data_IF_938361144913
#
_entry.id   IF_938361144913
#
_cell.length_a   1.000
_cell.length_b   1.000
_cell.length_c   1.000
_cell.angle_alpha   90.00
_cell.angle_beta   90.00
_cell.angle_gamma   90.00
#
_symmetry.space_group_name_H-M   'P 1'
#
loop_
_entity.id
_entity.type
_entity.pdbx_description
1 polymer ?
#
# COMPACT_ATOMS: atom_id res chain seq x y z
N UNK A 1 -10.86 42.07 16.99
CA UNK A 1 -9.53 42.20 18.10
C UNK A 1 -9.33 40.83 19.07
N UNK A 2 -10.17 40.69 20.10
CA UNK A 2 -10.57 39.50 21.39
C UNK A 2 -10.49 37.99 20.38
N UNK A 3 -11.28 37.98 19.62
CA UNK A 3 -11.10 36.83 18.62
C UNK A 3 -10.12 36.51 17.49
N UNK A 4 -9.30 37.70 17.27
CA UNK A 4 -8.03 37.38 16.11
C UNK A 4 -6.94 37.30 17.06
N UNK A 5 -6.63 37.46 18.52
CA UNK A 5 -5.80 37.72 19.25
C UNK A 5 -5.90 35.65 20.05
N UNK A 6 -6.75 35.52 20.39
CA UNK A 6 -6.80 33.99 19.86
C UNK A 6 -6.47 32.95 18.88
N UNK A 7 -6.93 33.47 17.89
CA UNK A 7 -6.37 32.89 16.50
C UNK A 7 -4.82 32.88 16.39
N UNK A 8 -4.25 34.25 16.69
CA UNK A 8 -2.85 34.58 16.92
C UNK A 8 -1.81 33.57 17.88
N UNK A 9 -2.32 33.21 19.00
CA UNK A 9 -2.11 32.91 20.28
C UNK A 9 -2.63 31.07 19.82
N UNK A 10 -3.10 30.97 19.68
CA UNK A 10 -3.39 29.62 19.00
C UNK A 10 -2.41 28.89 18.15
N UNK A 11 -1.88 30.11 16.85
CA UNK A 11 -0.85 29.60 15.97
C UNK A 11 0.68 29.95 16.50
N UNK A 12 0.49 30.46 17.43
CA UNK A 12 2.00 30.83 17.79
C UNK A 12 2.22 29.91 18.84
N UNK A 13 1.19 29.32 19.46
CA UNK A 13 1.56 27.57 20.37
C UNK A 13 2.39 27.10 19.76
N UNK A 14 2.23 26.94 18.32
CA UNK A 14 2.53 25.60 17.05
C UNK A 14 3.52 26.48 16.45
N UNK A 15 3.84 27.34 16.89
CA UNK A 15 5.18 27.89 15.67
C UNK A 15 6.65 27.31 16.53
N UNK A 16 7.62 26.95 15.32
CA UNK A 16 8.75 26.65 16.20
C UNK A 16 9.66 27.93 16.41
N UNK A 17 9.58 29.13 15.55
CA UNK A 17 10.10 30.02 16.10
C UNK A 17 9.71 31.03 17.27
N UNK A 18 10.22 31.78 17.48
CA UNK A 18 9.60 32.74 18.76
C UNK A 18 9.55 33.62 17.42
N UNK A 19 8.04 33.87 17.85
CA UNK A 19 7.41 35.56 16.87
C UNK A 19 7.51 36.35 18.14
N UNK A 20 7.81 37.39 17.89
CA UNK A 20 7.48 39.13 18.59
C UNK A 20 6.85 40.10 17.76
N UNK A 21 6.29 40.93 18.23
CA UNK A 21 5.41 42.50 18.02
C UNK A 21 6.18 43.27 18.45
N UNK A 22 7.47 44.12 17.85
CA UNK A 22 7.79 45.11 18.55
C UNK A 22 7.01 46.71 18.43
N UNK A 23 6.94 47.22 18.97
CA UNK A 23 6.46 48.89 18.63
C UNK A 23 7.31 49.86 18.47
N UNK A 24 7.05 51.43 17.72
CA UNK A 24 7.93 51.85 17.21
C UNK A 24 9.12 52.70 17.94
N UNK A 25 9.36 51.90 19.44
CA UNK A 25 10.39 51.97 20.32
C UNK A 25 11.13 51.45 20.25
N UNK A 26 10.93 49.98 19.25
CA UNK A 26 11.64 48.81 19.59
C UNK A 26 11.53 47.91 21.18
N UNK A 27 10.40 48.10 21.83
CA UNK A 27 9.56 47.40 22.74
C UNK A 27 9.00 46.27 22.39
N UNK A 28 8.96 44.91 23.09
CA UNK A 28 8.36 43.93 22.75
C UNK A 28 6.67 44.24 23.09
N UNK A 29 5.80 44.39 22.49
CA UNK A 29 4.57 44.63 22.87
C UNK A 29 3.91 42.69 22.99
N UNK A 30 3.83 41.79 21.98
CA UNK A 30 3.59 40.97 22.31
C UNK A 30 5.08 39.58 21.98
N UNK A 31 4.85 38.72 22.28
CA UNK A 31 5.78 37.48 22.54
C UNK A 31 5.16 36.20 22.34
N UNK A 32 5.26 35.30 21.57
CA UNK A 32 4.48 34.14 21.56
C UNK A 32 5.03 33.04 22.63
N UNK A 33 3.97 31.94 22.91
CA UNK A 33 4.81 30.89 24.06
C UNK A 33 6.06 30.26 23.97
N UNK A 34 6.01 29.97 22.76
CA UNK A 34 7.63 29.59 22.09
C UNK A 34 8.88 29.50 23.17
N UNK A 35 9.33 30.99 23.13
CA UNK A 35 10.13 31.73 23.84
C UNK A 35 10.55 31.29 25.37
N UNK A 36 9.46 30.06 26.19
CA UNK A 36 9.65 29.40 26.94
C UNK A 36 10.24 27.89 26.62
N UNK A 37 10.37 27.56 25.95
CA UNK A 37 11.21 26.29 25.48
C UNK A 37 12.26 26.97 24.90
N UNK A 38 12.59 28.15 24.10
CA UNK A 38 13.43 28.20 23.23
C UNK A 38 14.73 29.01 24.26
N UNK A 39 14.26 29.78 25.33
CA UNK A 39 15.44 30.30 25.86
C UNK A 39 14.49 30.59 27.38
N UNK A 40 13.73 30.12 27.81
CA UNK A 40 13.52 29.65 29.14
C UNK A 40 12.72 30.47 30.04
N UNK A 41 11.80 31.59 29.07
CA UNK A 41 11.22 32.75 29.65
C UNK A 41 10.02 32.51 29.32
N UNK A 42 9.82 33.29 30.75
CA UNK A 42 7.89 33.51 30.89
C UNK A 42 7.55 35.10 29.29
N UNK A 43 6.88 34.22 28.39
CA UNK A 43 6.42 35.65 27.93
C UNK A 43 5.80 36.88 28.11
N UNK A 44 5.13 36.88 29.09
CA UNK A 44 4.73 38.10 30.44
C UNK A 44 5.91 38.88 30.58
N UNK A 45 7.11 38.18 31.01
CA UNK A 45 8.14 38.98 31.76
C UNK A 45 8.92 39.77 30.35
N UNK A 46 8.39 39.15 29.01
CA UNK A 46 9.59 39.64 27.94
C UNK A 46 8.71 41.29 27.45
N UNK A 47 7.43 40.95 27.99
CA UNK A 47 6.66 42.48 27.07
C UNK A 47 6.93 43.60 27.86
N UNK A 48 7.35 44.37 27.28
CA UNK A 48 7.52 46.15 27.40
C UNK A 48 8.83 46.01 27.80
N UNK A 49 9.92 44.87 27.72
CA UNK A 49 11.60 44.83 27.37
C UNK A 49 12.00 45.64 26.09
N UNK A 50 12.65 46.68 26.06
CA UNK A 50 13.29 46.36 25.07
C UNK A 50 14.29 45.74 24.52
N UNK A 51 14.57 45.99 22.86
CA UNK A 51 15.92 45.19 22.25
C UNK A 51 17.10 44.41 22.94
N UNK A 52 17.84 46.44 23.37
CA UNK A 52 18.81 46.11 24.30
C UNK A 52 19.11 45.30 25.31
N UNK A 53 18.02 45.44 25.83
CA UNK A 53 18.07 44.27 27.72
C UNK A 53 17.80 43.13 27.24
N UNK A 54 17.60 42.31 25.83
CA UNK A 54 17.49 41.11 25.35
C UNK A 54 18.46 40.69 24.52
N UNK A 55 19.06 41.38 23.81
CA UNK A 55 20.33 41.07 23.16
C UNK A 55 21.66 41.61 23.60
N UNK A 56 22.77 40.61 23.46
CA UNK A 56 23.75 41.05 23.48
C UNK A 56 24.43 42.14 22.90
N UNK A 57 25.42 43.40 24.11
CA UNK A 57 25.66 44.53 23.65
C UNK A 57 26.32 44.81 22.21
N UNK A 58 27.30 44.05 22.06
CA UNK A 58 27.96 43.74 20.72
C UNK A 58 27.09 43.69 19.36
N UNK A 59 26.25 42.99 19.65
CA UNK A 59 25.51 42.79 18.29
C UNK A 59 24.28 43.95 17.88
N UNK A 60 23.99 44.85 19.17
CA UNK A 60 23.11 45.72 18.62
C UNK A 60 23.62 46.81 17.62
N UNK A 61 24.65 47.36 17.67
CA UNK A 61 24.81 47.98 16.26
C UNK A 61 24.71 47.59 14.71
N UNK A 62 25.44 46.15 14.59
CA UNK A 62 24.83 45.47 13.45
C UNK A 62 23.06 45.24 13.67
N UNK A 63 22.41 45.51 14.26
CA UNK A 63 21.12 45.13 14.22
C UNK A 63 20.78 46.74 13.78
N UNK A 64 20.98 47.77 14.76
CA UNK A 64 20.57 49.25 14.17
C UNK A 64 20.86 49.65 12.76
N UNK A 65 21.92 48.99 12.62
CA UNK A 65 22.57 49.31 11.25
C UNK A 65 21.77 48.86 10.02
N UNK A 66 20.56 47.34 10.40
CA UNK A 66 20.65 46.47 9.43
C UNK A 66 19.09 47.11 9.36
N UNK A 67 18.66 47.50 10.69
CA UNK A 67 17.14 48.18 10.71
C UNK A 67 16.87 49.29 9.65
N UNK A 68 18.21 50.21 9.86
CA UNK A 68 18.36 51.09 8.92
C UNK A 68 18.69 51.03 7.74
N UNK A 69 19.03 49.88 7.24
CA UNK A 69 18.84 49.72 5.73
C UNK A 69 17.73 48.53 5.37
N UNK A 70 17.24 48.01 5.73
CA UNK A 70 15.72 48.12 6.20
C UNK A 70 14.77 48.73 5.64
N UNK A 71 14.74 50.12 5.92
CA UNK A 71 13.66 51.16 6.09
C UNK A 71 14.39 51.90 4.99
N UNK A 72 15.63 51.99 3.99
CA UNK A 72 15.42 52.47 2.86
C UNK A 72 15.26 51.41 1.69
N UNK A 73 15.12 50.26 2.01
CA UNK A 73 14.65 48.84 1.50
C UNK A 73 13.30 48.57 1.11
N UNK A 74 12.71 49.25 1.51
CA UNK A 74 10.78 49.23 1.67
C UNK A 74 10.15 48.51 2.91
N UNK A 75 11.10 47.94 4.43
CA UNK A 75 10.68 47.95 5.63
C UNK A 75 10.97 46.39 5.50
N UNK A 76 11.29 45.43 4.83
CA UNK A 76 11.74 44.07 5.06
C UNK A 76 13.52 43.92 5.10
N UNK A 77 13.64 43.06 5.89
CA UNK A 77 15.53 42.98 6.98
C UNK A 77 15.62 41.69 6.61
N UNK A 78 17.08 41.11 6.20
CA UNK A 78 17.89 40.56 6.05
C UNK A 78 17.93 39.75 7.41
N UNK A 79 17.93 38.37 7.30
CA UNK A 79 18.32 37.58 8.49
C UNK A 79 19.48 38.28 9.23
N UNK A 80 19.42 38.51 10.51
CA UNK A 80 20.42 39.17 11.39
C UNK A 80 20.13 37.83 12.21
N UNK A 81 21.88 37.74 12.05
CA UNK A 81 22.63 36.60 13.52
C UNK A 81 22.55 37.66 14.77
N UNK A 82 22.41 37.17 16.04
CA UNK A 82 22.27 38.14 16.90
C UNK A 82 22.22 36.83 18.34
N UNK A 83 23.21 37.33 19.45
CA UNK A 83 22.73 36.60 20.87
C UNK A 83 21.69 36.98 21.41
N UNK A 84 20.95 35.82 21.99
CA UNK A 84 19.69 36.55 22.57
C UNK A 84 19.83 36.05 24.51
N UNK A 85 19.41 36.91 25.00
CA UNK A 85 19.55 36.14 26.72
C UNK A 85 18.59 35.19 27.23
N UNK A 86 19.13 34.03 27.65
CA UNK A 86 17.93 33.17 28.55
C UNK A 86 17.53 33.85 29.59
N UNK A 87 16.42 33.17 30.10
CA UNK A 87 16.13 33.19 31.45
C UNK A 87 17.37 32.74 32.80
N UNK A 88 18.71 32.06 32.23
CA UNK A 88 19.50 31.73 33.50
C UNK A 88 20.41 32.39 33.45
N UNK A 89 20.18 33.95 32.40
CA UNK A 89 21.17 34.57 32.41
C UNK A 89 22.56 34.50 31.50
N UNK A 90 22.44 33.51 30.61
CA UNK A 90 23.54 33.48 29.27
C UNK A 90 23.33 33.98 28.28
N UNK A 91 23.83 33.30 26.85
CA UNK A 91 23.06 34.04 25.81
C UNK A 91 23.72 32.75 24.62
N UNK A 92 22.64 32.57 23.87
CA UNK A 92 22.75 31.73 22.82
C UNK A 92 22.61 32.56 20.99
N UNK A 93 23.18 32.19 20.44
CA UNK A 93 23.46 32.50 19.19
C UNK A 93 21.75 32.44 18.22
N UNK A 94 21.28 33.44 18.21
CA UNK A 94 20.15 33.25 17.21
C UNK A 94 20.08 34.25 15.76
N UNK A 95 19.30 33.54 14.95
CA UNK A 95 18.87 34.06 13.94
C UNK A 95 17.71 34.96 13.61
N UNK A 96 17.50 36.20 13.86
CA UNK A 96 16.45 36.47 13.90
C UNK A 96 15.96 37.70 12.50
N UNK A 97 15.06 37.24 11.65
CA UNK A 97 14.34 37.64 10.61
C UNK A 97 13.02 39.12 11.10
N UNK A 98 13.35 40.11 10.83
CA UNK A 98 12.01 41.30 10.69
C UNK A 98 11.29 41.83 9.37
N UNK A 99 10.31 42.09 9.44
CA UNK A 99 9.70 42.75 8.79
C UNK A 99 8.70 43.63 9.37
N UNK A 100 8.73 45.23 8.93
CA UNK A 100 8.10 46.28 9.29
C UNK A 100 6.88 46.50 8.59
N UNK A 101 5.60 47.20 9.46
CA UNK A 101 4.33 47.71 8.61
C UNK A 101 3.92 48.96 9.66
N UNK A 102 2.86 49.31 8.95
CA UNK A 102 2.32 50.71 9.22
C UNK A 102 1.26 50.92 10.56
N UNK A 103 1.38 50.85 11.59
CA UNK A 103 0.03 50.52 12.31
C UNK A 103 -0.26 52.17 13.19
N UNK A 104 -0.83 52.87 12.84
CA UNK A 104 -1.74 54.23 13.57
C UNK A 104 -0.52 55.30 13.12
N UNK A 105 0.28 55.01 11.88
CA UNK A 105 0.79 56.14 11.65
C UNK A 105 2.36 56.11 11.88
N UNK A 106 2.55 54.68 13.10
CA UNK A 106 3.97 54.70 12.98
C UNK A 106 4.38 53.49 12.66
N UNK A 107 5.54 52.90 12.20
CA UNK A 107 6.27 52.07 11.93
C UNK A 107 6.25 50.34 13.13
N UNK A 108 5.75 49.90 13.06
CA UNK A 108 6.10 48.56 13.68
C UNK A 108 6.50 47.51 13.12
N UNK A 109 7.25 46.36 13.73
CA UNK A 109 7.91 45.37 13.57
C UNK A 109 7.54 44.11 14.20
N UNK A 110 7.38 43.16 13.01
CA UNK A 110 7.21 41.48 13.28
C UNK A 110 8.47 41.07 13.22
N UNK A 111 8.64 39.87 13.84
CA UNK A 111 10.07 38.81 14.40
C UNK A 111 9.56 37.82 14.05
N UNK A 112 10.37 37.10 13.51
CA UNK A 112 10.82 35.66 13.49
C UNK A 112 11.99 35.25 14.08
N UNK A 113 12.42 34.64 15.18
CA UNK A 113 13.59 34.71 15.92
C UNK A 113 14.17 32.61 16.11
N UNK A 114 14.93 32.08 15.59
CA UNK A 114 15.84 30.78 15.55
C UNK A 114 16.45 31.02 16.38
N UNK A 115 16.74 29.66 17.43
CA UNK A 115 18.15 29.29 17.48
C UNK A 115 19.37 28.96 16.02
N UNK A 116 20.47 29.28 16.38
CA UNK A 116 21.38 28.92 14.79
C UNK A 116 21.26 27.52 15.23
N UNK A 117 21.44 26.85 16.47
CA UNK A 117 21.85 25.31 16.32
C UNK A 117 20.65 24.81 16.11
N UNK A 118 19.09 25.44 15.85
CA UNK A 118 18.15 25.20 15.31
C UNK A 118 17.97 25.26 13.81
N UNK A 119 18.93 26.00 13.28
CA UNK A 119 18.87 26.37 12.06
C UNK A 119 19.70 25.20 11.16
N UNK A 120 20.87 24.88 11.50
CA UNK A 120 21.65 24.15 11.15
C UNK A 120 21.37 22.97 11.34
N UNK A 121 20.41 22.35 12.37
CA UNK A 121 19.36 21.02 12.72
C UNK A 121 18.75 21.34 11.55
N UNK A 122 17.67 22.03 11.24
CA UNK A 122 16.98 22.16 9.93
C UNK A 122 17.72 21.92 8.88
N UNK A 123 18.72 22.62 8.29
CA UNK A 123 19.42 22.36 7.53
C UNK A 123 20.32 21.05 7.25
N UNK A 124 20.52 20.55 8.17
CA UNK A 124 21.22 19.38 8.14
C UNK A 124 20.30 18.09 7.33
N UNK A 125 18.69 18.11 8.27
CA UNK A 125 17.89 17.47 8.47
C UNK A 125 17.30 17.54 6.89
N UNK A 126 16.98 18.69 6.72
CA UNK A 126 16.78 18.81 4.91
C UNK A 126 17.30 18.07 3.92
N UNK A 127 19.13 18.34 3.79
CA UNK A 127 20.20 17.98 3.51
C UNK A 127 19.81 16.17 3.69
N UNK A 128 19.41 15.37 4.80
CA UNK A 128 19.22 13.98 5.17
C UNK A 128 18.33 13.56 4.02
N UNK A 129 17.33 14.31 4.49
CA UNK A 129 16.07 14.20 3.64
C UNK A 129 16.21 13.59 1.97
N UNK A 130 16.96 14.61 1.05
CA UNK A 130 17.01 14.95 0.07
C UNK A 130 17.99 14.24 -0.42
N UNK A 131 18.86 13.07 0.53
CA UNK A 131 19.78 12.18 0.43
C UNK A 131 18.86 10.99 0.27
N UNK A 132 18.02 10.60 1.17
CA UNK A 132 17.18 9.75 1.69
C UNK A 132 16.63 9.60 0.28
N UNK A 133 15.76 10.83 -0.08
CA UNK A 133 14.46 10.53 -1.47
C UNK A 133 15.42 10.80 -2.46
N UNK A 134 16.32 10.66 -2.44
CA UNK A 134 17.35 10.16 -3.76
C UNK A 134 17.57 8.83 -3.94
N UNK A 135 18.30 8.11 -2.52
CA UNK A 135 18.11 6.75 -2.50
C UNK A 135 17.02 5.96 -2.30
N UNK A 136 15.84 6.31 -2.06
CA UNK A 136 14.49 5.59 -1.89
C UNK A 136 14.21 5.84 -3.46
N UNK A 137 14.33 6.59 -4.55
CA UNK A 137 14.21 6.68 -5.87
C UNK A 137 14.65 5.55 -6.47
N UNK A 138 16.14 5.49 -6.43
CA UNK A 138 17.13 4.62 -6.74
C UNK A 138 16.57 2.90 -6.11
N UNK A 139 16.72 2.66 -5.25
CA UNK A 139 16.40 1.47 -4.74
C UNK A 139 15.14 1.18 -5.12
N UNK A 140 13.73 2.22 -5.18
CA UNK A 140 12.25 1.44 -5.15
C UNK A 140 12.22 1.33 -7.11
N UNK A 141 13.37 2.11 -7.99
CA UNK A 141 13.37 1.78 -9.53
C UNK A 141 13.86 0.52 -9.56
N UNK A 142 15.02 -0.13 -8.91
CA UNK A 142 15.29 -1.21 -9.04
C UNK A 142 14.76 -2.77 -8.76
N UNK A 143 14.03 -2.21 -7.69
CA UNK A 143 13.93 -2.94 -6.79
C UNK A 143 12.77 -3.87 -7.03
N UNK A 144 12.96 -5.50 -6.75
CA UNK A 144 12.13 -6.74 -6.59
C UNK A 144 11.12 -6.92 -6.07
N UNK A 145 9.89 -8.30 -6.89
CA UNK A 145 8.83 -7.89 -5.87
C UNK A 145 9.21 -8.37 -3.90
N UNK A 146 9.87 -9.64 -4.33
CA UNK A 146 10.70 -10.23 -3.27
C UNK A 146 11.69 -9.22 -2.39
N UNK A 147 12.18 -8.28 -2.50
CA UNK A 147 12.37 -7.21 -1.85
C UNK A 147 12.21 -6.72 -1.06
N UNK A 148 11.32 -6.94 -0.13
CA UNK A 148 10.32 -5.84 0.74
C UNK A 148 10.87 -5.60 2.08
N UNK A 149 12.12 -6.31 2.37
CA UNK A 149 13.20 -5.76 3.59
C UNK A 149 13.91 -4.65 2.95
N UNK A 150 13.79 -4.09 1.83
CA UNK A 150 14.85 -2.99 1.31
C UNK A 150 13.39 -1.49 1.85
N UNK A 151 12.25 -1.85 1.68
CA UNK A 151 10.95 -0.85 2.12
C UNK A 151 11.24 -0.25 3.09
N UNK A 152 11.34 -1.56 4.48
CA UNK A 152 11.65 -1.39 5.65
C UNK A 152 12.73 -0.47 6.22
N UNK A 153 14.29 -0.75 5.48
CA UNK A 153 15.34 -0.05 5.85
C UNK A 153 15.04 1.46 5.45
N UNK A 154 14.40 1.83 4.46
CA UNK A 154 14.31 2.97 3.50
C UNK A 154 13.35 3.92 4.50
N UNK A 155 12.20 3.03 5.21
CA UNK A 155 11.01 3.59 6.20
C UNK A 155 11.73 3.99 7.63
N UNK A 156 13.04 3.18 7.94
CA UNK A 156 14.07 3.03 9.25
C UNK A 156 14.29 4.54 9.24
N UNK A 157 15.14 4.54 7.86
CA UNK A 157 16.32 5.31 7.68
C UNK A 157 15.32 6.49 7.89
N UNK A 158 14.26 7.15 7.30
CA UNK A 158 13.56 8.21 7.30
C UNK A 158 12.83 8.45 8.83
N UNK A 159 12.27 7.56 9.64
CA UNK A 159 12.29 7.41 11.03
C UNK A 159 13.29 8.12 11.79
N UNK A 160 14.19 7.72 11.54
CA UNK A 160 15.37 8.03 12.34
C UNK A 160 15.77 9.18 12.25
N UNK A 161 15.51 9.94 10.97
CA UNK A 161 15.79 11.24 10.16
C UNK A 161 14.46 12.09 10.92
N UNK A 162 13.26 12.16 10.99
CA UNK A 162 12.09 12.90 11.51
C UNK A 162 11.77 12.45 13.14
N UNK A 163 12.62 11.38 13.50
CA UNK A 163 12.62 11.08 15.12
C UNK A 163 11.37 10.55 15.03
N UNK A 164 10.62 9.77 14.09
CA UNK A 164 9.58 9.03 14.66
C UNK A 164 9.67 7.80 15.02
N UNK A 165 8.74 7.23 16.23
CA UNK A 165 8.72 6.03 16.83
C UNK A 165 8.29 5.05 15.90
N UNK A 166 7.41 5.04 14.64
CA UNK A 166 6.87 4.12 14.10
C UNK A 166 6.10 5.22 12.67
N UNK A 167 6.52 4.43 11.62
CA UNK A 167 6.13 4.83 10.02
C UNK A 167 5.09 3.70 9.27
N UNK A 168 4.34 4.18 8.98
CA UNK A 168 3.48 3.49 8.15
C UNK A 168 2.86 3.75 6.51
N UNK A 169 2.90 3.41 5.88
CA UNK A 169 1.94 3.42 4.58
C UNK A 169 1.00 2.88 4.35
N UNK A 170 -0.37 3.40 4.49
CA UNK A 170 -1.77 2.86 4.26
C UNK A 170 -2.29 3.05 2.95
N UNK A 171 -2.99 2.26 2.26
CA UNK A 171 -4.13 2.57 1.02
C UNK A 171 -5.78 2.78 2.06
N UNK A 172 -6.38 3.65 1.02
CA UNK A 172 -7.48 3.69 1.32
C UNK A 172 -8.39 3.14 0.17
N UNK A 173 -9.26 2.49 0.63
CA UNK A 173 -10.19 2.20 -0.34
C UNK A 173 -11.78 2.73 0.46
N UNK A 174 -12.73 3.13 0.03
CA UNK A 174 -14.25 3.82 0.23
C UNK A 174 -14.47 3.06 1.43
N UNK A 175 -14.38 3.69 2.91
CA UNK A 175 -14.40 2.66 4.33
C UNK A 175 -13.42 2.05 4.55
N UNK A 176 -12.80 2.22 4.13
CA UNK A 176 -11.24 0.63 4.53
C UNK A 176 -9.87 1.23 4.01
N UNK A 177 -9.19 1.39 5.69
CA UNK A 177 -7.69 1.55 4.65
C UNK A 177 -7.04 0.43 5.36
N UNK A 178 -6.22 -0.27 4.74
CA UNK A 178 -5.11 -1.03 5.09
C UNK A 178 -3.77 -0.80 5.08
N UNK A 179 -3.04 -1.30 5.63
CA UNK A 179 -1.64 -1.43 5.73
C UNK A 179 -0.86 -1.97 4.53
N UNK A 180 -0.34 -1.03 3.42
CA UNK A 180 0.53 -1.49 3.19
C UNK A 180 1.70 -2.29 3.05
N UNK A 181 2.70 -1.20 3.89
CA UNK A 181 4.30 -1.64 4.94
C UNK A 181 4.25 -0.54 5.60
N UNK A 182 4.87 -0.89 6.84
CA UNK A 182 5.25 -0.09 7.63
C UNK A 182 6.57 -0.30 8.92
N UNK A 183 6.71 0.18 9.55
CA UNK A 183 8.59 0.03 10.21
C UNK A 183 7.68 0.68 11.65
N UNK A 184 8.36 0.03 13.15
CA UNK A 184 8.11 0.57 14.05
C UNK A 184 9.28 0.42 14.67
N UNK A 185 9.97 1.11 15.96
CA UNK A 185 11.49 1.01 16.45
C UNK A 185 11.39 -0.16 17.80
N UNK A 186 9.69 -0.25 18.26
CA UNK A 186 9.58 -1.77 18.73
C UNK A 186 8.77 -2.54 18.14
N UNK A 187 9.14 -3.73 17.80
CA UNK A 187 8.67 -4.87 16.79
C UNK A 187 7.31 -5.17 17.81
N UNK A 188 7.23 -4.87 19.18
CA UNK A 188 6.01 -5.60 19.54
C UNK A 188 4.71 -4.27 19.50
N UNK A 189 4.48 -3.08 18.89
CA UNK A 189 4.20 -2.11 18.74
C UNK A 189 3.66 -2.18 17.05
N UNK A 190 2.33 -2.04 17.38
CA UNK A 190 1.63 -2.39 16.14
C UNK A 190 2.02 -0.51 14.96
N UNK A 191 2.08 -0.43 13.88
CA UNK A 191 2.14 1.27 13.60
C UNK A 191 0.90 1.72 13.83
N UNK A 192 1.34 3.09 13.73
CA UNK A 192 -0.11 4.06 13.79
C UNK A 192 -1.34 4.11 12.64
N UNK A 193 -2.44 3.63 12.97
CA UNK A 193 -3.95 3.58 12.41
C UNK A 193 -3.75 5.22 11.36
N UNK A 194 -4.47 5.59 10.39
CA UNK A 194 -5.09 6.77 9.80
C UNK A 194 -6.14 6.99 10.82
N UNK A 195 -6.09 8.01 11.19
CA UNK A 195 -7.10 8.57 12.16
C UNK A 195 -8.23 9.90 10.95
N UNK A 196 -7.63 10.31 9.75
CA UNK A 196 -8.47 10.27 9.03
C UNK A 196 -8.76 9.41 7.90
N UNK A 197 -9.69 9.19 7.04
CA UNK A 197 -9.91 8.89 5.89
C UNK A 197 -8.91 9.30 5.11
N UNK A 198 -8.04 8.05 4.13
CA UNK A 198 -7.33 8.17 3.03
C UNK A 198 -7.69 9.25 1.47
N UNK A 199 -9.18 9.34 1.67
CA UNK A 199 -10.06 9.84 0.49
C UNK A 199 -9.93 11.26 0.95
N UNK A 200 -9.90 11.62 2.38
CA UNK A 200 -10.75 13.26 2.92
C UNK A 200 -9.39 13.87 3.23
N UNK A 201 -8.04 13.45 3.21
CA UNK A 201 -6.56 13.86 2.78
C UNK A 201 -6.36 14.69 1.39
N UNK A 202 -6.68 15.34 0.93
CA UNK A 202 -6.47 16.16 -0.69
C UNK A 202 -5.47 15.94 -1.02
N UNK A 203 -5.16 16.04 -2.43
CA UNK A 203 -4.11 15.95 -3.44
C UNK A 203 -2.95 16.42 -2.73
N UNK A 204 -2.69 17.21 -2.20
CA UNK A 204 -1.98 17.76 -1.45
C UNK A 204 -2.33 18.34 0.04
N UNK A 205 -1.53 18.13 1.12
CA UNK A 205 -1.56 18.65 2.31
C UNK A 205 -0.94 17.29 3.58
N UNK A 206 -0.31 17.96 4.56
CA UNK A 206 -0.52 17.40 5.67
C UNK A 206 -0.99 17.29 6.95
N UNK A 207 -1.67 15.97 7.80
CA UNK A 207 -2.10 16.72 8.79
C UNK A 207 -1.27 16.23 10.24
N UNK A 208 -1.62 17.33 11.50
CA UNK A 208 -0.87 16.86 12.70
C UNK A 208 -1.98 16.76 13.65
N UNK A 209 -1.83 15.67 14.61
CA UNK A 209 -2.79 15.46 15.29
C UNK A 209 -2.03 15.02 16.89
N UNK A 210 -2.79 15.04 17.77
CA UNK A 210 -2.35 14.39 19.01
C UNK A 210 -2.85 13.00 19.03
N UNK A 211 -1.97 11.99 19.24
CA UNK A 211 -2.32 10.84 19.30
C UNK A 211 -2.24 10.22 20.60
N UNK A 212 -2.84 8.99 21.28
CA UNK A 212 -2.63 8.56 22.63
C UNK A 212 -1.21 7.72 22.05
N UNK A 213 -0.57 7.71 23.41
CA UNK A 213 0.72 7.10 23.82
C UNK A 213 0.82 5.53 23.70
N UNK A 214 1.13 4.43 23.01
CA UNK A 214 1.36 3.76 23.13
C UNK A 214 2.29 2.98 24.38
N UNK A 215 3.16 3.92 24.62
CA UNK A 215 4.65 3.83 25.75
C UNK A 215 4.03 4.32 26.95
N UNK A 216 4.21 3.33 27.88
CA UNK A 216 4.05 3.99 29.10
C UNK A 216 5.72 4.48 29.88
N UNK A 217 4.59 6.05 30.12
CA UNK A 217 5.54 6.98 30.76
C UNK A 217 5.82 7.90 29.59
N UNK A 218 5.33 7.89 28.87
CA UNK A 218 5.63 9.02 27.70
C UNK A 218 4.55 9.89 27.43
N UNK A 219 4.93 11.37 27.73
CA UNK A 219 4.15 12.57 27.82
C UNK A 219 3.98 13.08 26.77
N UNK A 220 2.83 13.30 25.60
CA UNK A 220 2.35 13.32 24.36
C UNK A 220 3.05 12.55 22.78
N UNK A 221 2.26 12.23 22.08
CA UNK A 221 2.46 11.47 20.96
C UNK A 221 1.93 12.29 19.70
N UNK A 222 2.69 12.92 18.73
CA UNK A 222 1.95 13.55 17.64
C UNK A 222 1.92 12.57 16.71
N UNK A 223 1.15 12.59 15.93
CA UNK A 223 0.76 11.71 14.23
C UNK A 223 0.90 12.87 13.04
N UNK A 224 1.89 12.51 12.50
CA UNK A 224 1.76 13.09 11.13
C UNK A 224 1.18 12.44 9.78
N UNK A 225 0.18 12.92 8.95
CA UNK A 225 -0.61 11.68 8.18
C UNK A 225 0.08 12.85 6.89
N UNK A 226 0.12 12.31 5.99
CA UNK A 226 1.18 12.98 4.79
C UNK A 226 -0.40 12.23 3.53
N UNK A 227 -0.73 13.23 2.72
CA UNK A 227 -1.38 12.98 1.39
C UNK A 227 -0.15 12.29 0.17
N UNK A 228 -0.38 11.27 -0.01
CA UNK A 228 0.49 10.71 -1.34
C UNK A 228 -0.46 10.68 -1.99
N UNK A 229 0.23 10.59 -3.82
CA UNK A 229 -0.20 11.22 -5.05
C UNK A 229 -0.43 9.90 -5.40
N UNK A 230 -2.08 9.32 -5.44
CA UNK A 230 -2.03 8.31 -6.57
C UNK A 230 -2.81 8.71 -7.69
N UNK A 231 -2.46 8.10 -8.82
CA UNK A 231 -3.06 8.33 -10.07
C UNK A 231 -4.61 7.47 -10.26
N UNK A 232 -3.80 6.68 -11.25
CA UNK A 232 -5.57 5.64 -11.43
C UNK A 232 -5.54 4.47 -10.34
N UNK A 233 -4.66 4.63 -8.81
CA UNK A 233 -4.90 3.60 -7.92
C UNK A 233 -5.40 4.21 -6.45
N UNK A 234 -5.72 3.47 -6.02
CA UNK A 234 -5.93 3.88 -4.58
C UNK A 234 -5.42 4.43 -3.91
N UNK A 235 -5.78 5.58 -3.39
CA UNK A 235 -5.60 6.64 -2.71
C UNK A 235 -4.35 6.37 -1.40
N UNK A 236 -3.51 7.07 -1.11
CA UNK A 236 -2.45 6.33 -0.39
C UNK A 236 -2.34 7.24 0.82
N UNK A 237 -1.74 6.94 2.18
CA UNK A 237 -1.57 8.14 3.57
C UNK A 237 0.03 7.46 3.83
N UNK A 238 1.00 8.42 4.01
CA UNK A 238 2.12 7.81 5.01
C UNK A 238 1.72 8.77 6.82
N UNK A 239 2.00 7.73 7.56
CA UNK A 239 1.11 8.26 8.90
C UNK A 239 2.50 7.52 9.62
N UNK A 240 3.11 9.05 10.03
CA UNK A 240 4.64 8.70 10.94
C UNK A 240 3.89 9.17 12.65
N UNK A 241 4.44 8.42 13.37
CA UNK A 241 4.05 8.85 14.86
C UNK A 241 5.10 9.24 15.32
N UNK A 242 5.25 10.37 16.25
CA UNK A 242 6.64 10.98 16.51
C UNK A 242 6.52 11.46 18.12
N UNK A 243 8.21 11.31 18.02
CA UNK A 243 8.33 11.34 19.75
C UNK A 243 8.42 12.82 20.05
N UNK A 244 8.10 13.08 21.68
CA UNK A 244 8.22 14.48 22.02
C UNK A 244 9.63 14.70 21.74
N UNK A 245 10.63 14.53 21.47
CA UNK A 245 11.80 14.96 21.63
C UNK A 245 12.50 15.66 20.58
N UNK A 246 11.30 15.32 19.83
CA UNK A 246 11.56 16.33 18.23
C UNK A 246 11.12 17.07 18.44
N UNK A 247 11.83 18.32 18.72
CA UNK A 247 11.52 19.78 18.80
C UNK A 247 10.49 20.53 17.42
N UNK A 248 9.73 21.68 18.00
CA UNK A 248 9.05 22.49 16.76
C UNK A 248 9.90 22.57 15.74
N UNK A 249 9.66 22.34 14.50
CA UNK A 249 10.05 22.98 13.20
C UNK A 249 10.65 21.62 12.44
N UNK A 250 10.04 20.50 12.46
CA UNK A 250 10.00 19.14 11.74
C UNK A 250 9.18 19.97 10.39
N UNK A 251 8.36 20.16 10.47
CA UNK A 251 7.32 20.34 8.93
C UNK A 251 6.81 21.49 8.67
N UNK A 252 8.54 21.96 8.04
CA UNK A 252 7.78 23.38 6.69
C UNK A 252 7.92 22.54 5.03
N UNK A 253 6.86 23.07 4.45
CA UNK A 253 6.53 22.86 2.55
C UNK A 253 7.39 21.96 2.64
N UNK A 254 8.87 22.20 2.61
CA UNK A 254 9.78 21.44 1.56
C UNK A 254 9.90 19.89 2.13
N UNK A 255 10.21 20.10 3.57
CA UNK A 255 10.41 19.14 4.20
C UNK A 255 9.11 17.43 4.25
N UNK A 256 7.45 18.67 4.13
CA UNK A 256 6.73 17.90 3.88
C UNK A 256 6.81 17.00 2.43
N UNK A 257 7.09 18.10 1.58
CA UNK A 257 7.05 17.29 0.08
C UNK A 257 8.22 15.89 -0.09
N UNK A 258 9.19 16.48 0.19
CA UNK A 258 10.26 15.28 0.18
C UNK A 258 10.00 14.30 1.15
N UNK A 259 9.29 14.49 2.44
CA UNK A 259 8.70 12.99 3.02
C UNK A 259 7.26 12.51 1.89
N UNK A 260 6.41 13.46 1.21
CA UNK A 260 5.60 13.05 0.77
C UNK A 260 6.44 11.79 -1.10
N UNK A 261 7.15 12.64 -1.24
CA UNK A 261 8.00 11.69 -2.20
C UNK A 261 8.34 10.47 -1.98
N UNK A 262 9.26 10.18 -0.80
CA UNK A 262 9.67 9.03 0.00
C UNK A 262 8.49 7.98 0.63
N UNK A 263 7.83 8.71 0.92
CA UNK A 263 6.43 7.86 0.79
C UNK A 263 5.90 7.17 0.06
N UNK A 264 5.33 8.41 -1.40
CA UNK A 264 4.92 7.95 -2.78
C UNK A 264 5.60 6.88 -3.51
N UNK A 265 6.89 6.79 -3.33
CA UNK A 265 7.96 6.09 -3.97
C UNK A 265 7.65 4.25 -3.56
N UNK A 266 7.82 4.40 -2.00
CA UNK A 266 7.59 3.29 -1.03
C UNK A 266 6.04 2.48 -1.72
N UNK A 267 5.60 3.42 -1.57
CA UNK A 267 4.03 3.25 -1.54
C UNK A 267 3.63 2.56 -3.05
N UNK A 268 4.40 2.98 -3.97
CA UNK A 268 4.59 2.63 -5.71
C UNK A 268 5.02 1.38 -5.55
N UNK A 269 6.29 1.48 -5.34
CA UNK A 269 6.99 0.03 -5.19
C UNK A 269 6.30 -0.85 -4.35
N UNK A 270 5.53 -0.52 -3.45
CA UNK A 270 4.75 -1.84 -2.51
C UNK A 270 3.28 -2.33 -3.40
N UNK A 271 3.08 -1.38 -4.22
CA UNK A 271 1.85 -2.02 -5.12
C UNK A 271 2.35 -2.91 -6.26
N UNK A 272 3.68 -2.37 -6.72
CA UNK A 272 4.12 -3.05 -8.08
C UNK A 272 4.26 -4.35 -7.41
N UNK A 273 5.11 -4.54 -6.37
CA UNK A 273 5.57 -5.76 -5.76
C UNK A 273 3.92 -7.10 -5.62
N UNK A 274 2.70 -6.09 -4.93
CA UNK A 274 1.61 -6.59 -4.87
C UNK A 274 1.22 -6.82 -6.56
N UNK A 275 1.14 -6.06 -7.24
CA UNK A 275 0.76 -6.59 -8.20
C UNK A 275 1.10 -8.00 -9.10
N UNK A 276 2.47 -7.78 -9.20
CA UNK A 276 3.49 -8.93 -9.84
C UNK A 276 3.27 -10.26 -8.90
N UNK A 277 3.24 -10.18 -7.55
CA UNK A 277 2.57 -11.48 -7.30
C UNK A 277 1.10 -11.99 -7.27
N UNK A 278 0.64 -11.03 -7.65
CA UNK A 278 -1.04 -11.14 -8.02
C UNK A 278 -1.27 -11.76 -9.22
N UNK A 279 0.00 -11.56 -10.64
CA UNK A 279 0.22 -11.83 -11.66
C UNK A 279 0.62 -13.19 -11.28
N UNK A 280 1.65 -13.09 -10.75
CA UNK A 280 2.01 -14.95 -10.66
C UNK A 280 1.25 -15.59 -10.23
N UNK A 281 0.59 -15.30 -9.44
CA UNK A 281 -0.22 -16.40 -9.12
C UNK A 281 -1.66 -16.71 -10.12
N UNK A 282 -2.22 -15.79 -10.86
CA UNK A 282 -2.91 -16.05 -11.75
C UNK A 282 -2.21 -16.56 -12.67
N UNK A 283 -0.83 -15.99 -13.22
CA UNK A 283 0.01 -17.12 -14.13
C UNK A 283 0.47 -18.59 -14.10
N UNK A 284 0.03 -19.25 -12.52
CA UNK A 284 0.19 -20.16 -12.02
C UNK A 284 -1.16 -20.93 -12.30
N UNK A 285 -2.29 -20.44 -12.37
CA UNK A 285 -4.04 -21.18 -11.59
C UNK A 285 -4.42 -20.75 -12.91
N UNK A 286 -5.27 -21.79 -12.94
CA UNK A 286 -6.61 -21.77 -13.68
C UNK A 286 -8.02 -20.58 -12.93
N UNK A 287 -7.68 -19.34 -13.75
CA UNK A 287 -9.00 -19.00 -13.36
C UNK A 287 -10.40 -19.43 -12.81
N UNK A 288 -10.81 -20.23 -13.30
CA UNK A 288 -12.21 -21.03 -13.22
C UNK A 288 -12.33 -21.92 -12.33
N UNK A 289 -11.26 -22.75 -12.21
CA UNK A 289 -10.86 -23.79 -11.28
C UNK A 289 -10.18 -23.93 -9.74
N UNK A 290 -9.01 -22.43 -10.18
CA UNK A 290 -8.41 -22.30 -8.57
C UNK A 290 -7.27 -23.68 -9.27
N UNK A 291 -7.14 -23.95 -9.43
CA UNK A 291 -5.87 -25.46 -9.59
C UNK A 291 -4.74 -24.76 -10.31
N UNK A 292 -4.49 -25.30 -10.21
CA UNK A 292 -2.73 -24.85 -10.98
C UNK A 292 -3.41 -25.16 -12.84
N UNK A 293 -2.55 -24.14 -13.32
CA UNK A 293 -2.56 -24.44 -15.18
C UNK A 293 -1.83 -25.24 -15.79
N UNK A 294 -1.71 -25.18 -16.87
CA UNK A 294 -0.75 -25.98 -17.86
C UNK A 294 0.68 -25.55 -17.72
N UNK A 295 1.40 -24.42 -17.69
CA UNK A 295 2.14 -23.96 -17.45
C UNK A 295 2.87 -24.33 -16.41
N UNK A 296 2.34 -24.03 -14.92
CA UNK A 296 2.96 -24.84 -13.69
C UNK A 296 2.68 -25.88 -13.00
N UNK A 297 1.97 -26.64 -14.16
CA UNK A 297 1.93 -27.98 -13.77
C UNK A 297 3.33 -28.73 -14.29
N UNK A 298 3.83 -28.37 -15.55
CA UNK A 298 4.66 -28.92 -16.32
C UNK A 298 6.02 -28.29 -15.49
N UNK A 299 6.36 -27.12 -15.07
CA UNK A 299 7.35 -26.99 -14.24
C UNK A 299 7.97 -27.40 -12.81
N UNK A 300 6.81 -27.37 -12.16
CA UNK A 300 6.28 -28.39 -11.05
C UNK A 300 7.19 -29.92 -10.93
N UNK A 301 6.45 -30.31 -12.14
CA UNK A 301 6.32 -31.86 -12.95
C UNK A 301 7.80 -31.80 -12.87
N UNK A 302 8.79 -31.12 -13.92
CA UNK A 302 10.16 -31.23 -13.84
C UNK A 302 11.07 -30.94 -12.66
N UNK A 303 10.35 -30.28 -12.02
CA UNK A 303 11.63 -30.15 -10.34
C UNK A 303 11.53 -31.39 -9.88
N UNK A 304 9.86 -32.05 -9.97
CA UNK A 304 9.92 -33.26 -8.89
C UNK A 304 10.79 -34.37 -9.64
N UNK A 305 10.74 -34.19 -10.99
CA UNK A 305 11.29 -35.68 -11.48
C UNK A 305 12.81 -34.89 -11.48
N UNK A 306 13.50 -33.93 -11.67
CA UNK A 306 15.17 -33.55 -11.45
C UNK A 306 15.39 -33.66 -9.90
N UNK A 307 14.74 -33.59 -9.26
CA UNK A 307 15.23 -33.59 -7.54
C UNK A 307 15.07 -35.35 -7.57
N UNK A 308 14.83 -35.60 -8.29
CA UNK A 308 14.91 -37.09 -7.58
C UNK A 308 14.43 -37.68 -5.91
N UNK A 309 14.17 -39.31 -5.76
CA UNK A 309 13.85 -39.56 -4.84
C UNK A 309 13.41 -41.14 -4.68
N UNK A 310 13.73 -41.89 -3.41
CA UNK A 310 13.24 -43.35 -3.45
C UNK A 310 11.40 -42.99 -3.80
N UNK A 311 11.42 -43.12 -4.95
CA UNK A 311 10.10 -43.72 -5.33
C UNK A 311 9.80 -42.97 -6.71
N UNK A 312 8.73 -43.36 -7.53
CA UNK A 312 8.60 -42.51 -9.04
C UNK A 312 7.32 -41.41 -8.86
N UNK A 313 7.50 -40.53 -10.05
CA UNK A 313 6.78 -39.67 -10.11
C UNK A 313 5.42 -40.35 -10.42
N UNK A 314 4.00 -40.35 -10.25
CA UNK A 314 3.03 -40.49 -10.77
C UNK A 314 2.14 -39.38 -11.46
N UNK A 315 1.56 -39.44 -12.21
CA UNK A 315 0.73 -38.78 -12.69
C UNK A 315 -0.45 -39.39 -12.87
N UNK A 316 -1.72 -39.22 -12.62
CA UNK A 316 -3.48 -39.26 -12.73
C UNK A 316 -3.37 -38.43 -14.15
N UNK A 317 -3.84 -38.73 -15.33
CA UNK A 317 -4.48 -37.72 -16.18
C UNK A 317 -5.98 -37.98 -16.10
N UNK A 318 -7.19 -37.06 -16.28
CA UNK A 318 -8.02 -37.04 -16.86
C UNK A 318 -8.92 -36.31 -17.60
N UNK A 319 -9.75 -36.92 -18.67
CA UNK A 319 -10.58 -36.11 -19.67
C UNK A 319 -12.01 -36.41 -19.19
N UNK A 320 -12.87 -35.15 -19.11
CA UNK A 320 -14.58 -35.05 -19.19
C UNK A 320 -14.83 -36.13 -20.55
N UNK A 321 -15.81 -36.79 -20.06
CA UNK A 321 -16.10 -37.72 -21.23
C UNK A 321 -18.19 -36.91 -21.69
N UNK A 322 -17.69 -36.66 -22.70
CA UNK A 322 -18.96 -35.70 -23.74
C UNK A 322 -19.31 -34.39 -23.26
N UNK A 323 -18.14 -33.92 -22.93
CA UNK A 323 -17.86 -32.61 -22.07
C UNK A 323 -18.46 -31.45 -23.27
N UNK A 324 -18.22 -31.90 -24.50
CA UNK A 324 -18.60 -30.82 -25.94
C UNK A 324 -20.14 -30.50 -26.37
N UNK A 325 -20.73 -31.45 -26.02
CA UNK A 325 -22.58 -32.18 -25.94
C UNK A 325 -23.10 -31.60 -24.76
N UNK A 326 -22.23 -31.43 -23.06
CA UNK A 326 -22.90 -31.35 -22.66
C UNK A 326 -23.25 -29.59 -22.30
N UNK A 327 -21.96 -28.95 -23.16
CA UNK A 327 -22.01 -27.43 -23.45
C UNK A 327 -22.96 -27.15 -24.09
N UNK A 328 -22.86 -27.94 -25.13
CA UNK A 328 -24.07 -27.51 -26.24
C UNK A 328 -25.16 -27.58 -26.03
N UNK A 329 -25.71 -28.64 -24.85
CA UNK A 329 -27.28 -29.04 -24.75
C UNK A 329 -27.34 -28.51 -23.57
N UNK A 330 -26.61 -27.66 -22.74
CA UNK A 330 -26.94 -27.20 -21.20
C UNK A 330 -26.26 -25.90 -20.89
N UNK A 331 -25.60 -25.34 -22.00
CA UNK A 331 -24.46 -24.26 -21.92
C UNK A 331 -23.63 -24.37 -20.86
N UNK A 332 -22.53 -22.99 -21.21
CA UNK A 332 -21.48 -23.24 -20.54
C UNK A 332 -21.00 -23.04 -19.64
N UNK A 333 -22.02 -22.18 -18.79
CA UNK A 333 -22.87 -21.62 -17.41
C UNK A 333 -22.34 -23.18 -16.65
N UNK A 334 -23.38 -24.47 -17.09
CA UNK A 334 -23.54 -25.90 -16.45
C UNK A 334 -21.96 -26.36 -16.76
N UNK A 335 -21.27 -26.36 -17.57
CA UNK A 335 -19.74 -26.75 -18.00
C UNK A 335 -18.78 -26.39 -16.84
N UNK A 336 -19.01 -25.20 -16.77
CA UNK A 336 -18.14 -24.45 -15.53
C UNK A 336 -18.41 -24.87 -14.74
N UNK A 337 -19.74 -25.22 -14.00
CA UNK A 337 -19.64 -25.89 -12.36
C UNK A 337 -19.32 -27.23 -12.34
N UNK A 338 -19.73 -28.22 -13.42
CA UNK A 338 -18.87 -29.49 -13.53
C UNK A 338 -17.53 -29.60 -13.68
N UNK A 339 -16.80 -28.34 -14.17
CA UNK A 339 -15.28 -28.21 -14.10
C UNK A 339 -14.99 -27.81 -12.89
N UNK A 340 -15.73 -26.85 -12.00
CA UNK A 340 -15.20 -27.16 -10.83
C UNK A 340 -15.50 -28.42 -9.86
N UNK A 341 -16.32 -28.95 -10.44
CA UNK A 341 -16.61 -29.79 -9.41
C UNK A 341 -15.60 -31.22 -9.01
N UNK A 342 -15.17 -31.27 -10.71
CA UNK A 342 -14.08 -31.91 -10.91
C UNK A 342 -12.70 -31.59 -10.40
N UNK A 343 -12.72 -30.56 -9.92
CA UNK A 343 -11.38 -29.64 -9.76
C UNK A 343 -11.54 -29.94 -7.65
N UNK A 344 -12.37 -29.90 -7.47
CA UNK A 344 -12.71 -29.97 -5.93
C UNK A 344 -12.76 -31.46 -5.61
N UNK A 345 -13.02 -32.66 -6.08
CA UNK A 345 -13.12 -33.54 -6.45
C UNK A 345 -11.70 -33.90 -6.17
N UNK A 346 -10.70 -33.91 -6.97
CA UNK A 346 -9.30 -33.93 -7.42
C UNK A 346 -8.85 -33.30 -6.33
N UNK A 347 -8.85 -32.26 -6.19
CA UNK A 347 -7.78 -31.41 -4.81
C UNK A 347 -8.59 -32.29 -3.35
N UNK A 348 -9.06 -32.94 -3.21
CA UNK A 348 -9.99 -33.88 -1.59
C UNK A 348 -9.21 -35.05 -1.74
N UNK A 349 -8.96 -35.66 -3.44
CA UNK A 349 -8.43 -37.05 -3.07
C UNK A 349 -6.89 -36.89 -3.08
N UNK A 350 -6.00 -36.26 -3.94
CA UNK A 350 -4.70 -36.08 -4.11
C UNK A 350 -4.13 -36.33 -2.52
N UNK A 351 -4.35 -36.03 -1.56
CA UNK A 351 -3.73 -35.88 -0.56
C UNK A 351 -2.31 -35.00 -0.27
N UNK A 352 -1.61 -35.26 0.74
CA UNK A 352 -0.73 -34.25 1.13
C UNK A 352 0.34 -34.94 0.41
N UNK A 353 2.15 -33.99 -0.04
CA UNK A 353 2.75 -33.75 -1.35
C UNK A 353 2.08 -34.02 -2.61
N UNK A 354 0.86 -33.88 -3.21
CA UNK A 354 0.22 -34.09 -4.35
C UNK A 354 0.21 -32.57 -4.96
N UNK A 355 0.50 -32.20 -6.07
CA UNK A 355 -0.50 -31.06 -7.13
C UNK A 355 -1.36 -31.62 -7.81
N UNK A 356 -2.76 -30.48 -8.41
CA UNK A 356 -3.63 -30.63 -8.89
C UNK A 356 -3.58 -29.61 -9.74
N UNK A 357 -3.79 -29.64 -11.21
CA UNK A 357 -3.82 -28.44 -12.44
C UNK A 357 -4.92 -29.06 -13.43
N UNK A 358 -5.04 -27.70 -13.95
CA UNK A 358 -6.44 -28.17 -15.28
C UNK A 358 -5.12 -27.74 -16.27
N UNK A 359 -4.98 -28.69 -17.37
CA UNK A 359 -3.67 -28.36 -18.64
C UNK A 359 -4.40 -27.84 -19.54
N UNK A 360 -5.84 -28.25 -19.61
CA UNK A 360 -6.55 -28.13 -21.40
C UNK A 360 -8.02 -27.98 -20.87
N UNK A 361 -9.33 -28.20 -21.81
CA UNK A 361 -10.47 -26.95 -21.42
C UNK A 361 -10.97 -28.42 -20.49
N UNK A 362 -10.79 -29.32 -20.57
CA UNK A 362 -12.17 -30.99 -20.02
C UNK A 362 -10.69 -31.71 -19.30
N UNK A 363 -9.55 -31.23 -19.32
CA UNK A 363 -8.36 -32.13 -19.14
C UNK A 363 -7.84 -31.68 -17.66
N UNK A 364 -7.70 -32.65 -16.48
CA UNK A 364 -6.85 -32.47 -15.51
C UNK A 364 -6.13 -33.37 -15.07
N UNK A 365 -4.71 -33.34 -14.01
CA UNK A 365 -4.00 -34.02 -13.67
C UNK A 365 -3.60 -33.86 -12.23
N UNK A 366 -3.42 -34.91 -11.56
CA UNK A 366 -2.97 -35.28 -10.24
C UNK A 366 -1.75 -35.84 -10.16
N UNK A 367 -0.44 -34.96 -9.83
CA UNK A 367 0.71 -35.38 -9.86
C UNK A 367 1.17 -35.53 -8.29
N UNK A 368 1.94 -36.71 -7.87
CA UNK A 368 2.70 -36.90 -6.67
C UNK A 368 3.27 -37.97 -6.36
N UNK A 369 4.57 -38.10 -5.97
CA UNK A 369 5.64 -39.12 -5.47
C UNK A 369 4.96 -40.16 -4.70
N UNK A 370 5.37 -41.26 -5.41
CA UNK A 370 4.39 -42.13 -4.39
C UNK A 370 5.60 -43.48 -5.01
N UNK A 371 5.20 -44.39 -4.00
CA UNK A 371 6.43 -45.57 -3.31
C UNK A 371 6.64 -46.97 -4.95
N UNK A 372 5.66 -46.62 -6.03
CA UNK A 372 5.52 -47.73 -6.88
C UNK A 372 3.73 -47.83 -7.61
N UNK A 373 3.91 -48.83 -8.34
CA UNK A 373 2.40 -49.23 -9.17
C UNK A 373 0.90 -48.96 -8.41
N UNK A 374 1.44 -49.75 -7.09
CA UNK A 374 0.27 -50.39 -6.26
C UNK A 374 -0.44 -49.11 -5.65
N UNK A 375 0.87 -47.90 -5.34
CA UNK A 375 0.26 -46.66 -4.63
C UNK A 375 -0.62 -45.81 -5.83
N UNK A 376 0.15 -45.73 -6.88
CA UNK A 376 -0.56 -44.94 -7.75
C UNK A 376 -2.03 -45.55 -8.43
N UNK A 377 -2.11 -46.70 -8.24
CA UNK A 377 -3.29 -47.43 -8.92
C UNK A 377 -4.75 -46.85 -7.41
N UNK A 378 -4.20 -46.71 -6.21
CA UNK A 378 -4.89 -46.08 -5.14
C UNK A 378 -5.23 -44.84 -5.47
N UNK A 379 -4.33 -44.03 -5.65
CA UNK A 379 -4.74 -42.47 -6.02
C UNK A 379 -4.92 -42.29 -7.23
N UNK A 380 -5.39 -43.21 -8.18
CA UNK A 380 -6.64 -43.23 -9.06
C UNK A 380 -7.79 -43.70 -8.84
N UNK A 381 -7.87 -44.84 -8.17
CA UNK A 381 -8.94 -45.36 -7.43
C UNK A 381 -9.88 -43.84 -6.50
N UNK A 382 -9.17 -43.30 -6.10
CA UNK A 382 -9.61 -42.66 -4.72
C UNK A 382 -10.35 -41.46 -6.17
N UNK A 383 -9.33 -40.48 -6.88
CA UNK A 383 -9.51 -39.42 -7.75
C UNK A 383 -10.81 -39.83 -8.25
N UNK A 384 -10.76 -41.60 -8.89
CA UNK A 384 -11.85 -41.85 -9.39
C UNK A 384 -13.52 -41.60 -9.08
N UNK A 385 -13.45 -41.59 -7.64
CA UNK A 385 -14.23 -42.20 -6.55
C UNK A 385 -14.82 -40.81 -6.30
N UNK A 386 -13.95 -39.95 -5.82
CA UNK A 386 -14.46 -38.50 -5.03
C UNK A 386 -15.32 -37.46 -6.36
N UNK A 387 -14.54 -37.64 -7.55
CA UNK A 387 -14.63 -37.13 -8.98
C UNK A 387 -16.22 -37.88 -8.88
N UNK A 388 -16.78 -38.83 -9.26
CA UNK A 388 -17.61 -39.48 -9.46
C UNK A 388 -18.81 -38.89 -8.56
N UNK A 389 -17.91 -38.77 -7.16
CA UNK A 389 -19.45 -38.23 -6.05
C UNK A 389 -19.84 -36.47 -6.57
N UNK A 390 -18.79 -36.01 -6.73
CA UNK A 390 -18.86 -34.61 -6.51
C UNK A 390 -19.69 -34.60 -8.23
N UNK A 391 -19.43 -35.44 -9.21
CA UNK A 391 -20.37 -35.55 -10.27
C UNK A 391 -22.08 -35.71 -10.38
N UNK A 392 -22.28 -36.92 -9.28
CA UNK A 392 -23.51 -36.95 -9.00
C UNK A 392 -24.57 -36.42 -9.49
N UNK A 393 -24.34 -35.28 -8.87
CA UNK A 393 -25.59 -34.18 -9.21
C UNK A 393 -25.45 -33.07 -9.97
N UNK A 394 -24.89 -33.82 -11.48
CA UNK A 394 -25.15 -33.46 -12.65
C UNK A 394 -25.29 -34.53 -13.95
N UNK A 395 -26.20 -35.16 -13.32
CA UNK A 395 -26.99 -36.61 -14.26
C UNK A 395 -25.82 -37.42 -14.75
N UNK A 396 -25.53 -38.04 -16.15
CA UNK A 396 -24.88 -38.88 -16.12
C UNK A 396 -23.70 -38.34 -16.98
N UNK A 397 -22.61 -37.51 -15.98
CA UNK A 397 -21.54 -37.00 -16.63
C UNK A 397 -20.63 -37.98 -15.78
N UNK A 398 -18.84 -38.75 -16.74
CA UNK A 398 -18.09 -39.03 -15.95
C UNK A 398 -17.10 -38.56 -16.49
N UNK A 399 -15.75 -38.93 -16.18
CA UNK A 399 -14.30 -38.71 -16.33
C UNK A 399 -13.93 -40.14 -16.79
N UNK A 400 -12.66 -40.02 -17.73
CA UNK A 400 -12.10 -41.13 -17.90
C UNK A 400 -10.36 -40.81 -17.08
N UNK A 401 -10.27 -41.53 -16.64
CA UNK A 401 -8.54 -41.28 -16.04
C UNK A 401 -7.75 -42.54 -16.12
N UNK A 402 -6.69 -42.10 -16.89
CA UNK A 402 -5.38 -42.82 -17.13
C UNK A 402 -4.56 -42.53 -15.58
N UNK A 403 -3.58 -43.36 -15.61
CA UNK A 403 -1.92 -43.21 -14.80
C UNK A 403 -0.85 -43.82 -15.53
N UNK A 404 0.15 -43.29 -15.54
CA UNK A 404 1.28 -43.44 -15.69
C UNK A 404 2.43 -43.18 -14.23
N UNK A 405 3.37 -44.01 -14.22
CA UNK A 405 4.42 -43.52 -13.26
C UNK A 405 5.74 -43.11 -14.27
N UNK A 406 7.03 -42.68 -13.59
CA UNK A 406 7.93 -41.80 -14.11
C UNK A 406 9.03 -43.07 -14.17
N UNK A 407 9.91 -43.00 -15.39
CA UNK A 407 10.77 -44.39 -15.80
C UNK A 407 11.79 -43.34 -15.29
N UNK A 408 13.38 -43.31 -15.35
CA UNK A 408 14.61 -42.76 -15.27
C UNK A 408 14.80 -41.90 -16.44
N UNK A 409 14.79 -40.81 -16.18
CA UNK A 409 15.54 -39.65 -17.34
C UNK A 409 14.03 -38.98 -18.40
N UNK A 410 12.90 -39.21 -17.71
CA UNK A 410 11.70 -38.81 -17.85
C UNK A 410 11.67 -37.32 -17.86
N UNK A 411 10.95 -36.58 -19.06
CA UNK A 411 10.67 -35.27 -19.14
C UNK A 411 8.90 -35.22 -18.74
N UNK A 412 8.39 -34.14 -17.74
CA UNK A 412 7.13 -33.79 -17.50
C UNK A 412 6.19 -34.25 -18.64
N UNK A 413 6.73 -33.77 -20.16
CA UNK A 413 6.04 -33.61 -21.60
C UNK A 413 5.78 -35.81 -21.49
N UNK A 414 6.81 -36.42 -21.52
CA UNK A 414 6.97 -37.70 -21.63
C UNK A 414 5.93 -38.37 -20.56
N UNK A 415 6.04 -38.16 -19.48
CA UNK A 415 5.00 -38.46 -18.45
C UNK A 415 3.52 -38.56 -18.42
N UNK A 416 3.18 -37.23 -19.01
CA UNK A 416 2.15 -36.66 -18.84
C UNK A 416 1.04 -37.39 -20.75
N UNK A 417 2.11 -37.19 -21.32
CA UNK A 417 1.66 -38.41 -22.91
C UNK A 417 1.51 -39.99 -22.32
N UNK A 418 2.17 -40.22 -21.73
CA UNK A 418 1.91 -41.59 -21.56
C UNK A 418 0.52 -42.03 -20.34
N UNK A 419 0.52 -40.56 -19.68
CA UNK A 419 -0.74 -41.05 -18.74
C UNK A 419 -2.09 -40.77 -19.70
N UNK A 420 -1.72 -39.51 -20.62
CA UNK A 420 -2.50 -39.53 -21.23
C UNK A 420 -3.33 -40.95 -22.82
N UNK A 421 -2.39 -41.14 -23.11
CA UNK A 421 -2.58 -42.73 -23.52
C UNK A 421 -2.98 -43.76 -22.93
N UNK A 422 -2.82 -43.65 -21.76
CA UNK A 422 -3.60 -44.48 -20.83
C UNK A 422 -4.93 -44.27 -20.67
N UNK A 423 -4.97 -42.86 -20.40
CA UNK A 423 -6.61 -42.49 -20.15
C UNK A 423 -7.61 -42.80 -21.70
N UNK A 424 -7.21 -42.46 -22.82
CA UNK A 424 -7.38 -42.52 -24.24
C UNK A 424 -8.04 -43.97 -24.13
N UNK A 425 -6.93 -44.97 -23.90
CA UNK A 425 -7.24 -46.60 -24.11
C UNK A 425 -8.50 -46.85 -22.93
N UNK A 426 -8.97 -46.46 -21.93
CA UNK A 426 -9.77 -46.83 -20.57
C UNK A 426 -11.37 -45.80 -21.45
N UNK A 427 -11.03 -44.69 -22.35
CA UNK A 427 -11.95 -43.93 -22.53
C UNK A 427 -13.11 -45.01 -23.88
N UNK A 428 -11.82 -45.41 -24.60
CA UNK A 428 -12.16 -46.11 -25.73
C UNK A 428 -12.72 -47.63 -25.24
N UNK A 429 -12.33 -48.25 -24.01
CA UNK A 429 -12.81 -49.63 -23.58
C UNK A 429 -14.32 -49.22 -22.92
N UNK A 430 -14.34 -48.24 -22.37
CA UNK A 430 -15.73 -47.71 -21.66
C UNK A 430 -16.57 -47.43 -23.34
N UNK A 431 -16.47 -46.57 -23.92
CA UNK A 431 -17.23 -46.33 -25.31
C UNK A 431 -17.30 -48.06 -26.17
N UNK A 432 -16.79 -48.99 -26.44
CA UNK A 432 -17.23 -50.25 -26.65
C UNK A 432 -17.92 -51.24 -25.83
N UNK A 433 -17.62 -50.79 -24.65
CA UNK A 433 -18.95 -51.94 -23.47
C UNK A 433 -20.33 -51.38 -23.48
N UNK A 434 -20.97 -50.39 -24.19
CA UNK A 434 -22.35 -49.93 -24.20
C UNK A 434 -22.52 -48.98 -23.34
N UNK A 435 -22.33 -47.74 -23.44
CA UNK A 435 -23.30 -46.59 -23.24
C UNK A 435 -24.07 -46.03 -23.93
N UNK A 436 -25.16 -46.13 -24.79
CA UNK A 436 -25.84 -45.32 -25.64
C UNK A 436 -25.72 -44.17 -25.69
N UNK A 437 -25.42 -44.02 -26.80
CA UNK A 437 -25.58 -41.75 -27.37
C UNK A 437 -26.88 -41.33 -26.90
N UNK A 438 -27.98 -42.16 -26.65
CA UNK A 438 -29.11 -41.71 -26.50
C UNK A 438 -29.25 -40.82 -25.09
N UNK A 439 -29.28 -39.51 -24.92
CA UNK A 439 -29.17 -38.67 -24.00
C UNK A 439 -30.43 -38.94 -23.23
N UNK A 440 -30.32 -39.88 -21.72
CA UNK A 440 -32.11 -39.92 -21.52
C UNK A 440 -32.46 -38.50 -20.74
N UNK A 441 -33.83 -38.02 -20.99
CA UNK A 441 -34.52 -36.86 -20.47
C UNK A 441 -34.15 -36.76 -19.19
N UNK A 442 -33.41 -35.12 -18.70
CA UNK A 442 -33.16 -35.06 -17.46
C UNK A 442 -34.29 -34.23 -16.71
N UNK A 443 -34.60 -35.03 -15.55
CA UNK A 443 -35.86 -34.13 -15.17
C UNK A 443 -34.96 -33.82 -13.39
N UNK A 444 -35.01 -32.12 -14.10
CA UNK A 444 -34.15 -31.45 -12.64
C UNK A 444 -34.81 -31.47 -11.40
N UNK A 445 -33.67 -31.74 -10.47
CA UNK A 445 -34.09 -31.76 -9.08
C UNK A 445 -34.91 -30.55 -8.43
N UNK A 446 -36.53 -30.44 -8.05
CA UNK A 446 -37.51 -29.13 -7.90
C UNK A 446 -36.84 -27.88 -6.55
N UNK A 447 -35.32 -28.12 -6.58
CA UNK A 447 -35.03 -27.18 -5.54
C UNK A 447 -33.62 -26.58 -6.28
N UNK A 448 -33.74 -25.56 -7.37
CA UNK A 448 -32.85 -24.51 -7.26
C UNK A 448 -33.79 -23.34 -7.05
N UNK A 449 -33.75 -22.59 -5.87
CA UNK A 449 -34.18 -21.68 -5.09
C UNK A 449 -34.98 -20.48 -6.30
N UNK A 450 -36.40 -20.27 -5.91
CA UNK A 450 -36.95 -19.22 -6.40
C UNK A 450 -36.32 -17.90 -6.23
N UNK A 451 -35.73 -17.24 -6.92
CA UNK A 451 -34.91 -15.89 -7.21
C UNK A 451 -36.27 -15.38 -6.14
N UNK A 452 -36.18 -13.91 -5.33
CA UNK A 452 -37.03 -12.77 -4.78
C UNK A 452 -37.38 -12.35 -6.12
N UNK A 453 -38.67 -12.24 -6.25
CA UNK A 453 -39.24 -11.23 -7.01
C UNK A 453 -38.93 -9.86 -6.92
N UNK A 454 -38.52 -8.68 -7.03
CA UNK A 454 -38.63 -7.56 -7.00
C UNK A 454 -37.58 -6.39 -6.35
N UNK A 455 -37.12 -5.85 -7.29
CA UNK A 455 -36.57 -4.17 -7.14
C UNK A 455 -36.46 -3.53 -8.63
N UNK A 456 -36.99 -2.88 -9.09
CA UNK A 456 -37.26 -1.83 -9.89
C UNK A 456 -35.62 -1.26 -10.22
N UNK A 457 -35.00 -1.06 -10.90
CA UNK A 457 -34.35 -0.18 -11.39
C UNK A 457 -34.93 1.02 -12.35
N UNK A 458 -35.17 2.49 -12.16
CA UNK A 458 -36.24 3.16 -12.62
C UNK A 458 -35.31 3.86 -13.54
N UNK A 459 -36.60 3.84 -14.94
CA UNK A 459 -35.91 4.18 -16.07
C UNK A 459 -35.59 5.63 -17.00
N UNK A 460 -34.62 4.82 -17.96
CA UNK A 460 -34.98 6.15 -18.74
C UNK A 460 -35.77 6.08 -19.76
N UNK A 461 -36.40 6.69 -20.00
CA UNK A 461 -37.08 7.51 -21.21
C UNK A 461 -36.67 8.82 -21.52
N UNK A 462 -36.19 8.57 -22.91
CA UNK A 462 -37.23 8.96 -24.11
C UNK A 462 -37.13 10.11 -24.75
N UNK A 463 -36.52 10.55 -26.17
CA UNK A 463 -36.78 11.77 -26.93
C UNK A 463 -35.67 11.58 -27.86
N UNK A 464 -35.89 11.42 -29.30
CA UNK A 464 -36.81 11.95 -29.76
C UNK A 464 -36.15 11.94 -31.67
N UNK A 465 -37.02 11.41 -32.77
CA UNK A 465 -36.78 12.02 -33.78
C UNK A 465 -36.00 13.45 -34.24
N UNK A 466 -34.93 13.18 -35.25
CA UNK A 466 -34.90 14.29 -36.49
C UNK A 466 -33.37 13.96 -36.98
N UNK A 467 -33.20 13.72 -38.06
CA UNK A 467 -33.22 14.42 -39.55
C UNK A 467 -32.20 14.55 -40.12
N UNK A 468 -32.54 14.02 -41.53
CA UNK A 468 -31.48 13.78 -42.30
C UNK A 468 -30.84 14.67 -43.01
N UNK A 469 -29.32 14.91 -43.63
CA UNK A 469 -28.51 14.77 -44.38
C UNK A 469 -26.90 14.50 -43.82
N UNK A 470 -26.03 13.57 -45.14
CA UNK A 470 -25.79 13.69 -46.35
C UNK A 470 -23.99 14.00 -46.40
N UNK A 471 -23.89 12.86 -47.20
CA UNK A 471 -22.26 13.13 -47.90
C UNK A 471 -21.20 13.04 -47.12
N UNK A 472 -20.17 12.54 -47.85
CA UNK A 472 -19.28 11.37 -47.71
C UNK A 472 -17.82 11.75 -47.51
N UNK A 473 -16.83 10.29 -47.01
CA UNK A 473 -15.57 10.00 -47.31
C UNK A 473 -14.55 10.73 -48.47
N UNK A 474 -13.84 11.61 -47.97
CA UNK A 474 -12.62 11.34 -49.23
C UNK A 474 -11.59 12.60 -48.50
N UNK A 475 -10.08 11.73 -48.62
CA UNK A 475 -8.88 12.13 -48.48
C UNK A 475 -8.28 11.82 -46.64
#
# INVERSE_FOLDING_TARGET
>A
MQTDVDLACLAGRRCPDVLAVLGPDFTARWVSPSVEASFGHDPADLVGLGVADLVHMEDLGPILNGITEAERNGGRHAAVECRLRTASGGFLPTRATSTSFLHEGETWWTLSIRTVADDDAVVGRRSRLQALASEAALTCSEMRSDERGSLLTILESLAAVIGATGIAVWTGRRGNSQICTGWTQDERRAPPRPVVPVEALGSSGYQVHQADSALPGAVAVEAVEVALPSGRHDPGVLVAELSQTTGSGLWDDHNVDLVAVIGGLVYAASQRADSEQLLLQRAETDQLTGLLNSAAVKERMAELLDRGGDGAVCAVFGDLDGFKVLNDTLGHRMGDAVLMAVADGLRSAAGDGAFVGRIGGDEFVVVRQVAGTAEGVRLLTRCRTAVREGLSRFGQVDISLGLALSDAGDSAVDLLHRADVDMYTEKRRRASLGSDDGVPAWDPPSQVGKRPSGTRIPGSGGAGEAGNSGLPASR
#
